data_IF_371878303073
#
_entry.id   IF_371878303073
#
_cell.length_a   1.000
_cell.length_b   1.000
_cell.length_c   1.000
_cell.angle_alpha   90.00
_cell.angle_beta   90.00
_cell.angle_gamma   90.00
#
_symmetry.space_group_name_H-M   'P 1'
#
loop_
_entity.id
_entity.type
_entity.pdbx_description
1 polymer ?
#
# COMPACT_ATOMS: atom_id res chain seq x y z
N UNK A 1 -29.23 -16.81 -0.40
CA UNK A 1 -27.40 -17.21 -0.67
C UNK A 1 -27.49 -17.29 -2.13
N UNK A 2 -27.78 -16.38 -3.01
CA UNK A 2 -27.00 -16.34 -3.92
C UNK A 2 -25.91 -15.15 -4.05
N UNK A 3 -24.37 -14.76 -4.32
CA UNK A 3 -23.48 -14.22 -4.27
C UNK A 3 -23.95 -12.77 -5.55
N UNK A 4 -24.13 -11.72 -5.43
CA UNK A 4 -23.57 -10.78 -6.56
C UNK A 4 -22.27 -10.73 -6.47
N UNK A 5 -21.53 -11.24 -7.43
CA UNK A 5 -20.85 -10.14 -7.97
C UNK A 5 -20.62 -9.17 -8.86
N UNK A 6 -21.06 -7.87 -8.73
CA UNK A 6 -21.12 -6.76 -9.19
C UNK A 6 -20.08 -6.28 -9.10
N UNK A 7 -19.63 -6.95 -10.28
CA UNK A 7 -18.35 -6.46 -11.63
C UNK A 7 -19.01 -4.87 -11.82
N UNK A 8 -18.81 -3.76 -11.08
CA UNK A 8 -18.41 -2.05 -11.32
C UNK A 8 -18.62 -1.90 -12.97
N UNK A 9 -19.19 -1.90 -13.98
CA UNK A 9 -19.11 -1.21 -15.24
C UNK A 9 -18.27 -0.14 -15.20
N UNK A 10 -17.36 -0.05 -16.13
CA UNK A 10 -16.56 0.77 -16.09
C UNK A 10 -17.83 1.49 -17.14
N UNK A 11 -18.47 2.47 -17.02
CA UNK A 11 -19.20 3.30 -18.17
C UNK A 11 -18.13 3.64 -18.93
N UNK A 12 -16.99 3.30 -19.84
CA UNK A 12 -16.37 3.91 -20.98
C UNK A 12 -17.37 5.02 -21.53
N UNK A 13 -17.59 6.09 -21.89
CA UNK A 13 -18.39 6.55 -22.36
C UNK A 13 -18.50 6.37 -23.98
N UNK A 14 -18.90 5.94 -24.71
CA UNK A 14 -19.34 5.48 -25.96
C UNK A 14 -19.51 6.39 -27.23
N UNK A 15 -18.57 6.99 -27.80
CA UNK A 15 -19.38 7.85 -28.67
C UNK A 15 -19.49 6.93 -29.81
N UNK A 16 -20.69 6.67 -30.41
CA UNK A 16 -21.67 5.91 -31.37
C UNK A 16 -21.28 7.30 -32.10
N UNK A 17 -20.41 7.25 -33.56
CA UNK A 17 -20.62 7.98 -34.74
C UNK A 17 -21.73 7.58 -35.14
N UNK A 18 -22.48 7.20 -35.41
CA UNK A 18 -23.36 6.64 -37.00
C UNK A 18 -23.09 7.41 -37.76
N UNK A 19 -22.19 7.44 -39.02
CA UNK A 19 -22.11 8.25 -39.62
C UNK A 19 -22.88 7.69 -40.77
N UNK A 20 -24.16 9.21 -40.93
CA UNK A 20 -24.63 9.54 -41.79
C UNK A 20 -23.48 10.61 -42.80
N UNK A 21 -23.23 10.23 -43.97
CA UNK A 21 -22.80 10.37 -45.35
C UNK A 21 -21.92 11.73 -45.38
N UNK A 22 -21.08 12.39 -43.91
CA UNK A 22 -20.37 13.57 -44.22
C UNK A 22 -18.83 12.77 -43.67
N UNK A 23 -18.45 11.95 -43.09
CA UNK A 23 -17.50 11.27 -42.58
C UNK A 23 -16.59 10.53 -43.84
N UNK A 24 -16.12 11.22 -45.02
CA UNK A 24 -16.06 10.67 -46.32
C UNK A 24 -14.40 10.15 -45.89
N UNK A 25 -13.87 9.31 -45.62
CA UNK A 25 -12.51 8.48 -45.93
C UNK A 25 -12.52 7.87 -46.88
N UNK A 26 -12.06 8.47 -48.04
CA UNK A 26 -11.83 8.72 -49.51
C UNK A 26 -12.26 7.18 -50.08
N UNK A 27 -12.67 6.65 -50.70
CA UNK A 27 -13.02 5.45 -51.29
C UNK A 27 -12.92 4.12 -50.77
N UNK A 28 -13.69 3.54 -50.00
CA UNK A 28 -14.09 2.13 -49.92
C UNK A 28 -15.28 1.80 -48.92
N UNK A 29 -15.94 1.12 -49.07
CA UNK A 29 -17.07 0.35 -48.14
C UNK A 29 -17.51 1.24 -46.92
N UNK A 30 -18.47 1.66 -47.15
CA UNK A 30 -19.21 2.42 -45.60
C UNK A 30 -18.99 1.96 -44.21
N UNK A 31 -18.25 2.12 -43.83
CA UNK A 31 -18.31 2.12 -42.37
C UNK A 31 -20.00 2.19 -41.85
N UNK A 32 -20.25 1.09 -41.00
CA UNK A 32 -21.13 0.85 -40.28
C UNK A 32 -20.98 1.03 -38.93
N UNK A 33 -20.10 0.40 -37.83
CA UNK A 33 -19.61 0.97 -36.53
C UNK A 33 -18.49 1.45 -36.26
N UNK A 34 -18.60 2.15 -35.41
CA UNK A 34 -17.12 3.14 -35.20
C UNK A 34 -16.88 2.84 -33.91
N UNK A 35 -15.86 2.06 -33.49
CA UNK A 35 -15.58 2.49 -31.87
C UNK A 35 -13.89 3.29 -31.76
N UNK A 36 -14.86 5.06 -30.94
CA UNK A 36 -13.73 5.43 -30.38
C UNK A 36 -13.14 5.13 -28.93
N UNK A 37 -11.55 4.72 -29.35
CA UNK A 37 -11.19 4.68 -27.94
C UNK A 37 -10.34 5.72 -27.50
N UNK A 38 -10.70 6.54 -26.38
CA UNK A 38 -10.17 7.11 -25.90
C UNK A 38 -8.40 7.18 -24.97
N UNK A 39 -7.55 6.49 -26.02
CA UNK A 39 -6.90 6.93 -25.02
C UNK A 39 -5.39 6.30 -26.23
N UNK A 40 -4.43 6.78 -25.54
CA UNK A 40 -3.35 6.81 -26.55
C UNK A 40 -2.32 5.60 -25.87
N UNK A 41 -2.42 4.66 -27.42
CA UNK A 41 -1.82 3.58 -27.96
C UNK A 41 -0.14 4.08 -28.33
N UNK A 42 0.81 3.25 -27.74
CA UNK A 42 2.32 4.05 -28.29
C UNK A 42 2.72 3.32 -29.50
N UNK A 43 2.63 4.68 -30.42
CA UNK A 43 2.53 4.76 -32.03
C UNK A 43 3.31 3.45 -32.57
N UNK A 44 4.34 3.37 -32.08
CA UNK A 44 5.22 2.18 -32.78
C UNK A 44 5.28 0.52 -31.96
N UNK A 45 4.15 0.41 -31.16
CA UNK A 45 4.28 -1.06 -30.63
C UNK A 45 3.15 -1.60 -31.28
N UNK A 46 3.12 -3.20 -31.60
CA UNK A 46 1.97 -3.88 -32.09
C UNK A 46 1.05 -4.19 -31.06
N UNK A 47 -0.52 -4.13 -31.30
CA UNK A 47 -1.44 -4.35 -31.10
C UNK A 47 -2.43 -5.02 -31.75
N UNK A 48 -3.17 -6.21 -30.61
CA UNK A 48 -4.33 -6.98 -31.46
C UNK A 48 -5.91 -6.61 -31.14
N UNK A 49 -6.26 -5.97 -32.16
CA UNK A 49 -7.34 -5.48 -31.81
C UNK A 49 -8.22 -7.45 -32.43
N UNK A 50 -9.26 -7.46 -31.33
CA UNK A 50 -10.19 -8.57 -31.41
C UNK A 50 -11.57 -7.91 -31.17
N UNK A 51 -12.27 -8.20 -32.24
CA UNK A 51 -13.65 -7.94 -32.27
C UNK A 51 -14.86 -9.61 -32.44
N UNK A 52 -15.68 -9.56 -31.51
CA UNK A 52 -16.46 -11.03 -30.97
C UNK A 52 -17.65 -10.10 -30.97
N UNK A 53 -18.34 -10.71 -31.77
CA UNK A 53 -20.04 -10.54 -32.31
C UNK A 53 -20.77 -11.98 -31.81
N UNK A 54 -22.33 -11.29 -31.14
CA UNK A 54 -22.89 -12.29 -30.15
C UNK A 54 -24.04 -11.83 -30.58
N UNK A 55 -25.33 -12.83 -30.66
CA UNK A 55 -26.48 -12.59 -30.24
C UNK A 55 -27.62 -13.88 -30.59
N UNK A 56 -29.35 -13.54 -30.30
CA UNK A 56 -29.24 -14.59 -30.23
C UNK A 56 -29.77 -15.67 -32.07
N UNK A 57 -29.73 -16.37 -31.95
CA UNK A 57 -29.79 -17.30 -33.19
C UNK A 57 -29.09 -17.49 -34.00
N UNK A 58 -27.40 -16.99 -33.62
CA UNK A 58 -26.58 -16.72 -34.23
C UNK A 58 -25.06 -17.84 -33.47
N UNK A 59 -24.28 -18.29 -33.99
CA UNK A 59 -22.82 -18.66 -33.72
C UNK A 59 -22.24 -17.79 -33.62
N UNK A 60 -21.25 -17.55 -32.04
CA UNK A 60 -20.70 -16.77 -32.08
C UNK A 60 -19.16 -16.27 -33.15
N UNK A 61 -18.94 -14.56 -33.52
CA UNK A 61 -18.51 -14.87 -34.30
C UNK A 61 -17.61 -14.14 -34.09
N UNK A 62 -15.74 -14.15 -33.80
CA UNK A 62 -14.64 -13.46 -33.93
C UNK A 62 -14.12 -13.38 -35.02
N UNK A 63 -13.38 -11.80 -34.77
CA UNK A 63 -12.28 -11.55 -36.21
C UNK A 63 -11.16 -11.03 -35.21
N UNK A 64 -9.80 -10.65 -35.96
CA UNK A 64 -9.04 -10.22 -35.10
C UNK A 64 -8.05 -9.44 -36.24
N UNK A 65 -7.57 -8.68 -35.49
CA UNK A 65 -6.28 -7.81 -37.18
C UNK A 65 -5.26 -7.40 -35.28
N UNK A 66 -3.97 -6.95 -36.34
CA UNK A 66 -2.46 -6.47 -35.92
C UNK A 66 -2.73 -5.19 -36.26
N UNK A 67 -2.66 -4.14 -35.60
CA UNK A 67 -2.60 -3.38 -35.89
C UNK A 67 -1.48 -2.07 -35.25
N UNK A 68 -0.24 -1.28 -36.02
CA UNK A 68 0.93 -0.36 -35.38
C UNK A 68 0.73 0.82 -35.75
N UNK A 69 -0.31 1.72 -34.80
CA UNK A 69 -0.67 3.23 -35.43
C UNK A 69 -2.28 3.46 -35.07
N UNK A 70 -2.74 4.74 -35.49
CA UNK A 70 -4.17 5.57 -35.27
C UNK A 70 -5.35 4.73 -35.87
N UNK A 71 -5.31 3.53 -36.26
CA UNK A 71 -6.52 3.13 -36.73
C UNK A 71 -6.54 1.88 -37.16
N UNK A 72 -7.56 1.24 -36.81
CA UNK A 72 -7.58 -0.48 -37.32
C UNK A 72 -8.86 -0.95 -37.75
N UNK A 73 -8.81 -1.37 -38.74
CA UNK A 73 -10.05 -2.04 -39.42
C UNK A 73 -10.38 -3.70 -39.56
N UNK A 74 -11.82 -4.12 -38.91
CA UNK A 74 -11.78 -5.78 -39.12
C UNK A 74 -13.08 -5.43 -40.40
N UNK A 75 -12.67 -6.51 -41.03
CA UNK A 75 -14.06 -7.31 -41.92
C UNK A 75 -14.66 -8.24 -41.51
N UNK A 76 -16.06 -7.99 -41.18
CA UNK A 76 -16.52 -9.09 -41.11
C UNK A 76 -17.47 -9.93 -42.24
N UNK A 77 -17.36 -11.07 -42.58
CA UNK A 77 -18.58 -11.64 -43.22
C UNK A 77 -19.55 -11.75 -42.80
N UNK A 78 -20.69 -11.72 -44.09
CA UNK A 78 -21.90 -11.23 -43.29
C UNK A 78 -22.66 -12.03 -42.72
N UNK A 79 -22.92 -11.03 -41.29
CA UNK A 79 -23.60 -11.11 -39.92
C UNK A 79 -24.93 -11.50 -39.98
N UNK A 80 -25.36 -12.54 -39.33
CA UNK A 80 -27.18 -13.09 -39.25
C UNK A 80 -27.55 -11.88 -38.60
N UNK A 81 -28.69 -11.00 -39.21
CA UNK A 81 -29.70 -9.66 -39.14
C UNK A 81 -30.53 -10.39 -37.60
N UNK A 82 -29.73 -9.14 -36.71
CA UNK A 82 -31.14 -9.45 -35.53
C UNK A 82 -30.85 -7.97 -34.50
N UNK A 83 -31.73 -8.06 -34.05
CA UNK A 83 -32.01 -6.60 -32.92
C UNK A 83 -31.30 -6.76 -31.53
N UNK A 84 -30.51 -8.10 -31.56
CA UNK A 84 -29.78 -8.36 -30.16
C UNK A 84 -28.39 -7.95 -30.22
N UNK A 85 -27.66 -8.13 -31.48
CA UNK A 85 -25.99 -8.00 -31.70
C UNK A 85 -25.11 -7.48 -30.92
N UNK A 86 -24.78 -7.80 -30.20
CA UNK A 86 -23.53 -7.50 -29.04
C UNK A 86 -22.53 -7.31 -29.99
N UNK A 87 -21.75 -6.38 -30.34
CA UNK A 87 -19.97 -6.42 -30.50
C UNK A 87 -19.65 -5.75 -29.76
N UNK A 88 -18.88 -6.83 -29.25
CA UNK A 88 -17.54 -7.14 -27.76
C UNK A 88 -16.23 -6.63 -28.87
N UNK A 89 -15.57 -5.34 -27.95
CA UNK A 89 -13.97 -5.29 -28.16
C UNK A 89 -12.93 -5.43 -27.48
N UNK A 90 -11.88 -6.13 -27.96
CA UNK A 90 -10.54 -6.21 -27.32
C UNK A 90 -9.48 -5.36 -27.62
N UNK A 91 -8.91 -4.73 -27.01
CA UNK A 91 -7.48 -4.39 -28.15
C UNK A 91 -6.42 -4.95 -26.98
N UNK A 92 -5.58 -5.98 -27.31
CA UNK A 92 -4.10 -6.55 -26.58
C UNK A 92 -2.89 -5.79 -26.74
N UNK A 93 -2.38 -5.76 -25.79
CA UNK A 93 -0.84 -5.37 -26.19
C UNK A 93 0.02 -6.51 -26.79
N UNK A 94 1.29 -6.68 -26.99
CA UNK A 94 2.12 -7.93 -27.51
C UNK A 94 2.36 -8.81 -26.65
N UNK A 95 1.98 -8.48 -25.14
CA UNK A 95 2.27 -9.85 -24.20
C UNK A 95 0.57 -10.53 -24.12
N UNK A 96 -0.64 -10.20 -24.80
CA UNK A 96 -1.61 -10.81 -24.39
C UNK A 96 -2.49 -10.42 -23.39
N UNK A 97 -1.89 -8.94 -23.01
CA UNK A 97 -2.68 -8.44 -21.66
C UNK A 97 -4.01 -7.72 -22.78
N UNK A 98 -5.28 -7.54 -22.11
CA UNK A 98 -6.13 -6.81 -22.43
C UNK A 98 -5.55 -5.03 -21.87
N UNK A 99 -5.70 -4.47 -22.70
CA UNK A 99 -5.26 -2.96 -22.36
C UNK A 99 -6.59 -2.33 -23.17
N UNK A 100 -7.72 -2.62 -23.57
CA UNK A 100 -9.11 -1.71 -24.28
C UNK A 100 -10.28 -3.07 -23.89
N UNK A 101 -11.70 -2.57 -23.34
CA UNK A 101 -12.45 -3.86 -23.44
C UNK A 101 -13.77 -2.95 -23.52
N UNK A 102 -14.87 -3.06 -24.46
CA UNK A 102 -15.83 -2.35 -24.70
C UNK A 102 -17.00 -3.15 -25.20
N UNK A 103 -18.01 -2.63 -25.44
CA UNK A 103 -19.32 -3.10 -25.99
C UNK A 103 -20.51 -2.33 -26.58
N UNK A 104 -21.14 -2.76 -27.70
CA UNK A 104 -22.14 -2.08 -28.49
C UNK A 104 -23.11 -2.89 -28.89
N UNK A 105 -24.22 -2.31 -28.86
CA UNK A 105 -25.51 -2.88 -29.81
C UNK A 105 -25.81 -2.61 -30.65
N UNK A 106 -26.23 -2.78 -31.88
CA UNK A 106 -26.67 -3.12 -33.11
C UNK A 106 -27.84 -3.50 -33.84
N UNK A 107 -28.91 -3.14 -34.42
CA UNK A 107 -29.29 -3.68 -35.31
C UNK A 107 -29.41 -4.02 -36.48
N UNK A 108 -29.30 -5.24 -36.90
CA UNK A 108 -28.36 -5.43 -38.25
C UNK A 108 -29.73 -5.68 -39.36
N UNK A 109 -29.87 -5.18 -40.61
CA UNK A 109 -30.79 -5.48 -41.33
C UNK A 109 -30.06 -6.26 -42.33
N UNK A 110 -30.51 -7.60 -42.83
CA UNK A 110 -30.21 -8.95 -43.48
C UNK A 110 -29.77 -8.24 -45.02
N UNK A 111 -28.72 -9.19 -45.31
CA UNK A 111 -27.56 -9.13 -46.70
C UNK A 111 -26.90 -8.45 -46.85
N UNK A 112 -26.31 -7.74 -46.27
CA UNK A 112 -24.81 -6.66 -46.44
C UNK A 112 -24.28 -7.27 -45.60
N UNK A 113 -22.27 -7.22 -46.47
CA UNK A 113 -20.72 -6.90 -45.93
C UNK A 113 -21.05 -6.03 -44.79
N UNK A 114 -20.30 -5.70 -44.11
CA UNK A 114 -20.29 -5.20 -42.96
C UNK A 114 -18.72 -4.36 -42.69
N UNK A 115 -18.45 -3.22 -42.66
CA UNK A 115 -16.89 -3.04 -42.03
C UNK A 115 -16.79 -2.34 -40.77
N UNK A 116 -16.60 -3.28 -39.85
CA UNK A 116 -16.21 -2.47 -38.25
C UNK A 116 -15.11 -1.85 -38.29
N UNK A 117 -14.77 -0.90 -37.99
CA UNK A 117 -13.66 0.18 -37.47
C UNK A 117 -13.51 0.60 -36.54
N UNK A 118 -12.09 1.01 -36.21
CA UNK A 118 -11.66 1.19 -34.76
C UNK A 118 -11.26 2.50 -35.32
N UNK A 119 -10.99 3.62 -34.61
CA UNK A 119 -10.53 4.94 -34.86
C UNK A 119 -10.00 4.83 -33.58
N UNK A 120 -8.08 4.98 -33.14
CA UNK A 120 -7.81 5.33 -32.20
C UNK A 120 -7.17 6.73 -32.09
N UNK A 121 -7.96 7.77 -31.56
CA UNK A 121 -7.52 8.84 -31.54
C UNK A 121 -6.53 9.23 -30.44
N UNK A 122 -5.39 9.50 -30.95
CA UNK A 122 -4.43 10.01 -29.51
C UNK A 122 -4.81 11.21 -28.90
N UNK A 123 -4.58 11.03 -27.22
CA UNK A 123 -4.89 12.08 -26.61
C UNK A 123 -3.87 12.43 -26.32
N UNK A 124 -3.23 13.64 -27.09
CA UNK A 124 -2.65 14.71 -26.99
C UNK A 124 -3.08 15.80 -26.50
N UNK A 125 -2.13 15.95 -24.67
CA UNK A 125 -2.77 17.41 -24.49
C UNK A 125 -2.40 17.24 -23.06
N UNK A 126 -2.47 18.51 -22.50
CA UNK A 126 -1.38 18.91 -21.04
C UNK A 126 -2.86 18.51 -20.34
N UNK A 127 -2.07 17.09 -19.26
CA UNK A 127 -3.23 17.12 -17.59
C UNK A 127 -2.85 18.42 -16.84
N UNK A 128 -3.78 18.92 -16.16
CA UNK A 128 -3.82 19.77 -15.46
C UNK A 128 -3.92 19.10 -14.23
N UNK A 129 -3.04 18.85 -12.86
CA UNK A 129 -3.50 18.72 -11.81
C UNK A 129 -4.06 19.84 -10.82
N UNK A 130 -4.91 19.83 -10.18
CA UNK A 130 -5.64 20.93 -9.26
C UNK A 130 -5.43 20.13 -8.29
N UNK A 131 -4.21 20.81 -6.91
CA UNK A 131 -4.60 19.69 -5.73
C UNK A 131 -5.28 21.07 -4.48
N UNK A 132 -6.44 20.77 -4.31
CA UNK A 132 -7.17 20.94 -3.23
C UNK A 132 -6.70 20.25 -2.05
N UNK A 133 -6.81 21.51 -1.17
CA UNK A 133 -6.56 20.71 0.79
C UNK A 133 -7.27 21.84 1.65
N UNK A 134 -7.86 21.14 2.59
CA UNK A 134 -8.60 21.50 3.44
C UNK A 134 -7.76 22.21 4.97
N UNK A 135 -7.81 23.05 4.68
CA UNK A 135 -6.64 23.88 6.48
C UNK A 135 -5.33 23.01 6.49
N UNK A 136 -4.42 23.97 6.32
CA UNK A 136 -2.83 24.08 6.33
C UNK A 136 -2.47 25.55 7.10
N UNK A 137 -1.84 25.57 8.07
CA UNK A 137 -1.22 26.49 9.00
C UNK A 137 -0.30 27.69 7.57
N UNK A 138 -0.65 28.28 7.94
CA UNK A 138 -0.27 29.65 7.01
C UNK A 138 0.92 30.35 7.73
N UNK A 139 1.87 30.33 6.93
CA UNK A 139 3.44 30.97 6.93
C UNK A 139 4.80 30.09 7.15
N UNK A 140 4.36 28.54 7.47
CA UNK A 140 4.63 27.65 7.48
C UNK A 140 4.92 26.60 6.67
N UNK A 141 6.16 26.42 5.87
CA UNK A 141 7.14 26.30 5.05
C UNK A 141 6.82 24.76 4.46
N UNK A 142 5.84 24.39 3.83
CA UNK A 142 5.44 23.18 3.39
C UNK A 142 6.23 23.29 1.92
N UNK A 143 6.22 21.21 1.32
CA UNK A 143 6.22 21.00 0.45
C UNK A 143 5.50 20.40 -0.69
N UNK A 144 4.88 20.14 -1.87
CA UNK A 144 3.53 19.59 -2.16
C UNK A 144 4.33 18.55 -3.40
N UNK A 145 4.50 17.53 -3.01
CA UNK A 145 4.99 16.36 -3.81
C UNK A 145 3.61 15.45 -4.93
N UNK A 146 3.95 16.06 -6.12
CA UNK A 146 2.76 15.40 -6.86
C UNK A 146 2.97 14.25 -7.51
N UNK A 147 2.88 13.03 -7.60
CA UNK A 147 3.41 11.92 -8.64
C UNK A 147 2.53 11.57 -9.41
N UNK A 148 2.69 10.95 -10.51
CA UNK A 148 1.80 9.87 -11.29
C UNK A 148 2.55 8.83 -11.30
N UNK A 149 1.61 7.85 -11.00
CA UNK A 149 1.79 6.72 -11.15
C UNK A 149 1.35 5.49 -12.16
N UNK A 150 2.12 4.69 -12.89
CA UNK A 150 1.93 3.86 -13.71
C UNK A 150 2.61 2.76 -13.96
N UNK A 151 1.75 1.29 -13.96
CA UNK A 151 2.00 0.12 -13.52
C UNK A 151 2.50 0.04 -12.55
N UNK A 152 2.47 0.20 -10.96
CA UNK A 152 2.31 0.79 -9.74
C UNK A 152 4.34 1.07 -10.08
N UNK A 153 4.83 1.79 -10.48
CA UNK A 153 5.92 2.77 -10.56
C UNK A 153 5.77 4.12 -10.92
N UNK A 154 6.45 5.18 -9.96
CA UNK A 154 6.97 6.61 -10.12
C UNK A 154 7.38 6.59 -11.48
N UNK A 155 6.20 7.26 -12.68
CA UNK A 155 6.83 8.16 -13.67
C UNK A 155 7.43 9.56 -13.69
N UNK A 156 6.61 10.18 -12.77
CA UNK A 156 6.52 11.47 -12.86
C UNK A 156 6.21 11.88 -11.52
N UNK A 157 7.42 12.96 -11.37
CA UNK A 157 7.61 13.26 -9.60
C UNK A 157 7.54 15.02 -9.85
N UNK A 158 6.50 16.05 -9.10
CA UNK A 158 6.60 17.72 -9.44
C UNK A 158 6.57 18.11 -8.07
N UNK A 159 7.41 18.35 -7.52
CA UNK A 159 7.79 19.02 -5.96
C UNK A 159 7.43 20.69 -6.32
N UNK A 160 6.79 21.64 -5.37
CA UNK A 160 6.38 22.48 -5.38
C UNK A 160 6.65 22.85 -3.66
N UNK A 161 7.56 24.22 -3.65
CA UNK A 161 7.29 24.64 -2.32
C UNK A 161 6.20 25.60 -1.79
N UNK A 162 5.30 25.77 -0.43
CA UNK A 162 4.52 26.40 -0.45
C UNK A 162 4.38 26.75 0.93
N UNK A 163 3.52 28.05 1.10
CA UNK A 163 3.57 28.43 2.61
C UNK A 163 2.09 29.19 2.68
N UNK A 164 1.07 28.54 2.46
CA UNK A 164 -0.14 28.83 2.24
C UNK A 164 -1.30 28.29 1.55
N UNK A 165 -2.17 29.06 0.82
CA UNK A 165 -3.52 28.95 -0.19
C UNK A 165 -3.15 27.40 -0.79
N UNK A 166 -4.46 26.65 -1.24
CA UNK A 166 -4.72 25.95 -2.41
C UNK A 166 -3.44 25.58 -3.77
N UNK A 167 -2.87 24.85 -4.04
CA UNK A 167 -1.71 25.16 -5.08
C UNK A 167 -2.75 24.37 -6.12
N UNK A 168 -2.73 24.81 -7.25
CA UNK A 168 -2.65 24.33 -8.49
C UNK A 168 -1.19 23.94 -9.27
N UNK A 169 -1.17 22.83 -9.60
CA UNK A 169 0.05 21.94 -10.28
C UNK A 169 -0.04 21.23 -11.35
N UNK A 170 0.16 22.77 -12.36
CA UNK A 170 0.15 21.93 -13.59
C UNK A 170 1.10 21.38 -14.11
N UNK A 171 0.85 20.24 -15.19
CA UNK A 171 1.68 19.39 -15.99
C UNK A 171 1.32 19.31 -17.64
N UNK A 172 2.84 19.91 -18.05
CA UNK A 172 2.57 20.07 -19.42
C UNK A 172 2.62 19.63 -20.35
N UNK A 173 3.25 18.34 -20.37
CA UNK A 173 2.77 17.27 -20.68
C UNK A 173 2.95 15.88 -19.77
N UNK A 174 2.26 15.06 -19.86
CA UNK A 174 1.84 13.71 -19.36
C UNK A 174 2.34 12.99 -20.46
N UNK A 175 3.43 11.95 -20.77
CA UNK A 175 3.56 11.12 -21.60
C UNK A 175 2.87 10.10 -21.93
N UNK A 176 2.06 9.62 -22.85
CA UNK A 176 0.82 8.52 -23.05
C UNK A 176 1.11 7.50 -22.79
N UNK A 177 0.31 6.98 -21.80
CA UNK A 177 0.71 5.68 -20.81
C UNK A 177 -0.40 5.37 -19.81
N UNK A 178 -0.29 3.83 -19.58
CA UNK A 178 -1.16 3.49 -18.16
C UNK A 178 -0.72 4.07 -16.87
N UNK A 179 -0.93 5.65 -16.61
CA UNK A 179 -1.32 6.16 -15.39
C UNK A 179 -2.47 5.80 -14.76
N UNK A 180 -2.45 4.95 -13.55
CA UNK A 180 -3.94 4.47 -12.87
C UNK A 180 -4.22 5.62 -11.84
N UNK A 181 -3.34 6.25 -11.72
CA UNK A 181 -3.27 6.71 -10.34
C UNK A 181 -2.19 8.29 -10.06
N UNK A 182 -2.98 9.38 -9.31
CA UNK A 182 -2.38 10.60 -9.57
C UNK A 182 -2.56 10.98 -7.64
N UNK A 183 -1.26 10.94 -6.74
CA UNK A 183 -1.30 10.83 -5.78
C UNK A 183 0.11 12.27 -5.09
N UNK A 184 -1.18 12.93 -4.17
CA UNK A 184 -0.38 14.56 -3.65
C UNK A 184 0.23 14.36 -2.54
N UNK A 185 1.31 14.37 -2.38
CA UNK A 185 1.95 14.73 -0.81
C UNK A 185 2.08 15.86 -0.35
N UNK A 186 1.50 16.17 0.79
CA UNK A 186 2.05 17.78 1.38
C UNK A 186 3.46 17.26 2.85
N UNK A 187 4.34 17.43 2.56
CA UNK A 187 5.36 17.72 3.27
C UNK A 187 5.78 18.34 4.42
N UNK A 188 6.30 18.77 5.44
CA UNK A 188 6.94 19.48 6.55
C UNK A 188 7.73 18.96 6.45
N UNK A 189 8.71 19.18 6.73
CA UNK A 189 10.10 19.46 6.78
C UNK A 189 10.82 17.37 6.72
N UNK A 190 10.30 17.33 5.59
CA UNK A 190 10.71 16.14 4.45
C UNK A 190 9.33 14.73 4.85
N UNK A 191 8.88 14.72 6.31
CA UNK A 191 7.84 14.17 6.54
C UNK A 191 6.59 14.62 6.03
N UNK A 192 5.63 13.53 5.27
CA UNK A 192 4.45 13.51 4.65
C UNK A 192 3.40 13.88 6.03
N UNK A 193 2.52 14.69 5.77
CA UNK A 193 1.64 15.27 6.67
C UNK A 193 0.54 15.14 6.29
N UNK A 194 0.30 15.03 4.43
CA UNK A 194 -1.40 14.72 4.01
C UNK A 194 -1.39 14.67 2.81
N UNK A 195 -1.80 13.17 2.44
CA UNK A 195 -1.70 12.37 0.90
C UNK A 195 -3.22 12.40 0.77
N UNK A 196 -3.35 12.50 -0.77
CA UNK A 196 -5.04 12.55 -1.35
C UNK A 196 -4.30 12.07 -2.74
N UNK A 197 -4.86 10.85 -2.91
CA UNK A 197 -5.12 10.18 -4.17
C UNK A 197 -6.25 10.05 -4.90
N UNK A 198 -6.20 9.62 -6.36
CA UNK A 198 -7.58 10.01 -7.15
C UNK A 198 -6.70 8.70 -8.06
N UNK A 199 -7.57 7.26 -8.38
CA UNK A 199 -7.38 6.56 -9.42
C UNK A 199 -8.68 6.89 -10.07
N UNK A 200 -8.21 7.71 -11.30
CA UNK A 200 -9.45 7.82 -12.33
C UNK A 200 -8.70 7.71 -13.40
N UNK A 201 -9.50 7.08 -15.10
CA UNK A 201 -8.42 7.42 -16.08
C UNK A 201 -8.39 8.98 -16.09
N UNK A 202 -6.87 9.37 -16.65
CA UNK A 202 -6.60 10.58 -16.98
C UNK A 202 -7.59 11.36 -18.50
N UNK A 203 -7.70 12.10 -18.56
CA UNK A 203 -8.74 12.66 -19.82
C UNK A 203 -7.68 14.14 -19.93
N UNK A 204 -6.73 14.20 -21.21
CA UNK A 204 -6.11 15.07 -21.57
C UNK A 204 -6.87 16.11 -21.65
N UNK A 205 -6.51 17.68 -21.41
CA UNK A 205 -7.50 18.54 -21.02
C UNK A 205 -8.26 19.02 -20.16
N UNK A 206 -8.74 17.84 -19.29
CA UNK A 206 -9.92 18.09 -18.34
C UNK A 206 -8.78 18.31 -16.60
N UNK A 207 -9.15 19.09 -16.07
CA UNK A 207 -8.37 19.75 -14.50
C UNK A 207 -8.49 18.26 -14.05
N UNK A 208 -7.67 17.75 -13.16
CA UNK A 208 -8.25 16.88 -12.33
C UNK A 208 -8.04 17.47 -11.24
N UNK A 209 -9.11 17.48 -10.27
CA UNK A 209 -9.11 18.01 -8.97
C UNK A 209 -8.67 16.98 -7.64
N UNK A 210 -7.10 16.70 -6.93
CA UNK A 210 -7.20 16.21 -5.83
C UNK A 210 -7.04 16.76 -4.88
N UNK A 211 -8.58 16.32 -4.26
CA UNK A 211 -9.14 16.98 -3.19
C UNK A 211 -7.63 16.40 -2.02
N UNK A 212 -7.14 16.69 -1.36
CA UNK A 212 -6.25 16.23 -0.04
C UNK A 212 -7.48 16.74 1.08
N UNK A 213 -8.07 15.68 1.50
CA UNK A 213 -8.88 16.07 3.18
C UNK A 213 -7.67 16.17 4.02
N UNK A 214 -7.11 17.28 4.61
CA UNK A 214 -6.32 17.18 5.37
C UNK A 214 -7.18 16.61 6.44
N UNK A 215 -8.08 15.71 6.65
CA UNK A 215 -7.25 15.08 8.11
C UNK A 215 -5.94 14.86 8.21
N UNK A 216 -5.17 15.15 8.87
CA UNK A 216 -4.35 15.49 9.21
C UNK A 216 -3.74 14.01 9.31
N UNK A 217 -3.23 13.38 8.34
CA UNK A 217 -2.03 12.21 8.44
C UNK A 217 -2.00 12.03 9.92
N UNK A 218 -1.78 11.78 11.05
CA UNK A 218 -2.28 11.55 12.09
C UNK A 218 -0.63 12.05 12.86
N UNK A 219 -0.54 13.23 12.62
CA UNK A 219 1.09 13.29 12.77
C UNK A 219 1.65 12.67 13.98
N UNK A 220 2.43 11.65 13.66
CA UNK A 220 2.43 10.66 14.44
C UNK A 220 4.06 11.08 14.99
N UNK A 221 2.97 11.04 16.29
CA UNK A 221 3.20 11.53 17.74
C UNK A 221 4.64 10.90 18.16
N UNK A 222 5.55 11.09 17.89
CA UNK A 222 7.26 10.61 18.42
C UNK A 222 7.84 11.42 19.82
N UNK A 223 7.97 10.22 20.69
CA UNK A 223 8.63 10.40 21.76
C UNK A 223 10.09 10.48 21.73
N UNK A 224 10.63 11.71 22.07
CA UNK A 224 11.77 12.16 21.92
C UNK A 224 12.96 11.16 23.28
N UNK A 225 13.23 10.14 22.86
CA UNK A 225 14.25 9.27 23.81
C UNK A 225 15.81 9.68 24.41
N UNK A 226 15.90 10.23 25.50
CA UNK A 226 17.14 10.89 25.87
C UNK A 226 18.59 10.14 25.52
N UNK A 227 19.45 10.60 25.22
CA UNK A 227 20.83 9.69 24.72
C UNK A 227 21.30 9.57 26.39
N UNK A 228 22.76 8.19 26.48
CA UNK A 228 22.47 7.99 27.46
C UNK A 228 22.62 6.42 28.10
N UNK A 229 22.86 6.06 28.33
CA UNK A 229 23.28 4.10 28.59
C UNK A 229 22.08 3.63 29.58
N UNK A 230 21.76 2.42 29.64
CA UNK A 230 21.18 1.75 29.93
C UNK A 230 21.28 0.11 30.19
N UNK A 231 20.72 -0.57 31.08
CA UNK A 231 20.97 -2.10 31.04
C UNK A 231 20.23 -2.76 29.72
N UNK A 232 20.37 -3.41 28.88
CA UNK A 232 19.73 -4.39 27.87
C UNK A 232 20.04 -5.35 28.28
N UNK A 233 18.91 -6.37 28.34
CA UNK A 233 18.74 -7.58 28.48
C UNK A 233 18.21 -8.51 29.64
N UNK A 234 18.08 -9.88 30.14
CA UNK A 234 17.28 -9.88 31.15
C UNK A 234 17.99 -10.10 32.50
N UNK A 235 17.57 -9.52 33.03
CA UNK A 235 18.18 -9.80 34.36
C UNK A 235 17.52 -10.38 35.66
N UNK A 236 16.91 -11.45 35.30
CA UNK A 236 15.69 -12.27 36.10
C UNK A 236 16.21 -14.01 35.39
N UNK A 237 17.00 -14.00 34.20
CA UNK A 237 18.28 -15.61 33.84
C UNK A 237 16.93 -16.41 33.46
N UNK A 238 15.87 -16.44 32.80
CA UNK A 238 14.57 -16.22 32.73
C UNK A 238 14.68 -16.56 30.83
N UNK A 239 15.31 -15.96 30.17
CA UNK A 239 15.22 -15.52 28.65
C UNK A 239 16.87 -15.57 28.17
N UNK A 240 16.82 -17.27 27.72
CA UNK A 240 18.39 -17.35 27.43
C UNK A 240 19.41 -16.36 26.36
N UNK A 241 18.69 -16.56 25.02
CA UNK A 241 19.18 -15.17 24.20
C UNK A 241 18.99 -13.97 24.82
N UNK A 242 18.87 -13.76 25.55
CA UNK A 242 18.74 -12.01 26.23
C UNK A 242 19.70 -12.03 27.35
N UNK A 243 20.60 -12.57 27.38
CA UNK A 243 21.68 -12.68 28.00
C UNK A 243 23.32 -12.64 27.38
N UNK A 244 23.92 -11.91 28.05
CA UNK A 244 24.11 -11.49 29.08
C UNK A 244 23.20 -10.08 29.29
N UNK A 245 23.43 -10.04 30.47
CA UNK A 245 22.85 -8.59 30.96
C UNK A 245 24.36 -7.25 30.46
N UNK A 246 24.14 -6.47 30.12
CA UNK A 246 25.10 -5.29 29.19
C UNK A 246 24.58 -4.01 28.90
N UNK A 247 25.84 -3.28 29.49
CA UNK A 247 25.82 -1.90 29.39
C UNK A 247 25.56 -1.06 27.91
N UNK A 248 24.05 -1.19 27.41
CA UNK A 248 24.36 -0.14 26.27
C UNK A 248 24.24 1.51 26.24
N UNK A 249 25.01 2.36 25.80
CA UNK A 249 25.25 3.76 25.36
C UNK A 249 24.14 3.35 23.55
N UNK A 250 23.11 4.53 24.29
CA UNK A 250 22.22 4.82 22.96
C UNK A 250 22.43 6.56 22.67
N UNK A 251 22.63 6.90 21.38
CA UNK A 251 22.47 8.41 21.05
C UNK A 251 21.25 8.87 21.09
N UNK A 252 20.73 10.19 21.30
CA UNK A 252 19.32 10.60 21.00
C UNK A 252 18.44 10.05 19.75
N UNK A 253 17.54 9.84 20.13
CA UNK A 253 16.28 9.27 19.34
C UNK A 253 14.51 9.87 18.98
N UNK A 254 14.53 9.64 17.85
CA UNK A 254 12.94 9.63 18.32
C UNK A 254 12.33 8.08 17.48
N UNK A 255 11.24 7.92 18.56
CA UNK A 255 10.39 6.35 18.24
C UNK A 255 9.06 6.80 18.47
N UNK A 256 8.45 6.36 17.71
CA UNK A 256 6.54 6.21 17.38
C UNK A 256 6.07 6.11 19.04
N UNK A 257 4.61 6.90 19.37
CA UNK A 257 4.90 7.18 20.69
C UNK A 257 3.52 5.49 20.73
N UNK A 258 3.04 5.41 19.71
CA UNK A 258 2.07 4.43 19.24
C UNK A 258 2.73 3.39 17.95
N UNK A 259 2.01 2.44 17.83
CA UNK A 259 2.06 0.71 16.35
C UNK A 259 2.10 2.17 15.49
N UNK A 260 2.19 1.97 14.00
CA UNK A 260 1.98 2.02 13.41
C UNK A 260 -0.16 1.67 12.63
N UNK A 261 -1.39 2.38 12.65
CA UNK A 261 -2.19 2.29 12.55
C UNK A 261 -2.53 1.55 11.17
N UNK A 262 -3.32 0.96 11.11
CA UNK A 262 -4.38 0.73 10.07
C UNK A 262 -4.60 2.23 8.90
N UNK A 263 -4.66 3.21 9.50
CA UNK A 263 -5.19 3.81 9.25
C UNK A 263 -3.93 5.03 8.43
N UNK A 264 -2.78 4.40 9.30
CA UNK A 264 -1.59 4.88 8.74
C UNK A 264 -1.20 4.17 7.20
N UNK A 265 -1.01 2.55 8.01
CA UNK A 265 -1.09 2.25 6.27
C UNK A 265 -1.06 2.14 5.52
N UNK A 266 -2.87 2.41 5.30
CA UNK A 266 -3.80 2.76 4.30
C UNK A 266 -2.91 3.75 3.33
N UNK A 267 -2.66 4.77 3.61
CA UNK A 267 -1.87 6.18 3.53
C UNK A 267 -0.82 5.39 2.26
N UNK A 268 0.27 4.63 3.12
CA UNK A 268 1.15 4.21 2.25
C UNK A 268 0.67 3.39 1.08
N UNK A 269 -0.24 2.20 1.33
CA UNK A 269 -0.47 1.63 0.13
C UNK A 269 -1.22 2.78 -0.64
N UNK A 270 -2.39 3.72 -0.44
CA UNK A 270 -2.66 4.48 -1.64
C UNK A 270 -2.14 5.61 -1.69
N UNK A 271 -1.00 5.82 -1.36
CA UNK A 271 0.24 6.86 -2.21
C UNK A 271 1.25 5.60 -2.89
N UNK A 272 1.47 4.80 -2.54
CA UNK A 272 2.98 3.88 -3.35
C UNK A 272 2.18 3.10 -4.02
N UNK A 273 1.03 2.33 -4.44
CA UNK A 273 0.64 1.26 -5.24
C UNK A 273 1.01 -0.04 -4.04
N UNK A 274 2.00 -0.19 -3.29
CA UNK A 274 2.17 -1.44 -2.36
C UNK A 274 0.77 -2.22 -1.74
N UNK A 275 1.25 -3.29 -1.93
CA UNK A 275 -0.25 -4.18 -1.51
C UNK A 275 -0.98 -4.02 -0.42
N UNK A 276 -1.99 -4.06 -0.17
CA UNK A 276 -2.31 -4.21 1.24
C UNK A 276 -1.94 -5.78 2.13
N UNK A 277 -2.30 -5.22 3.56
CA UNK A 277 -1.46 -6.47 4.50
C UNK A 277 -2.35 -7.56 3.99
N UNK A 278 -1.36 -8.97 3.83
CA UNK A 278 -1.91 -9.92 4.22
C UNK A 278 -0.39 -11.42 4.40
N UNK A 279 -1.24 -12.44 4.68
CA UNK A 279 -0.54 -13.21 5.46
C UNK A 279 -0.84 -14.74 4.37
N UNK A 280 0.03 -15.28 4.47
CA UNK A 280 -0.32 -16.88 4.63
C UNK A 280 -1.24 -17.74 5.33
N UNK A 281 -2.66 -18.03 5.37
CA UNK A 281 -3.06 -18.79 6.70
C UNK A 281 -3.42 -19.99 6.18
N UNK A 282 -2.26 -20.86 7.20
CA UNK A 282 -1.93 -22.23 7.28
C UNK A 282 -2.80 -22.74 8.25
N UNK A 283 -4.41 -22.28 8.69
CA UNK A 283 -5.34 -22.58 9.19
C UNK A 283 -5.39 -24.41 9.05
N UNK A 284 -5.65 -25.14 10.04
CA UNK A 284 -6.26 -26.64 10.08
C UNK A 284 -7.40 -26.64 9.65
N UNK A 285 -8.20 -26.32 8.85
CA UNK A 285 -9.61 -27.06 8.27
C UNK A 285 -9.77 -28.42 8.51
N UNK A 286 -10.77 -28.95 9.45
CA UNK A 286 -10.10 -30.48 10.13
C UNK A 286 -11.08 -31.68 8.71
N UNK A 287 -10.31 -31.02 7.22
CA UNK A 287 -10.09 -31.78 6.40
C UNK A 287 -9.14 -31.65 5.51
N UNK A 288 -8.14 -30.57 5.92
CA UNK A 288 -6.74 -30.82 5.32
C UNK A 288 -5.99 -29.67 5.45
N UNK A 289 -4.79 -28.96 4.90
CA UNK A 289 -4.15 -27.71 5.02
C UNK A 289 -4.96 -27.81 3.74
N UNK A 290 -5.57 -25.97 3.62
CA UNK A 290 -5.99 -25.22 2.43
C UNK A 290 -5.38 -24.15 2.33
N UNK A 291 -4.44 -23.81 1.28
CA UNK A 291 -3.46 -22.52 1.53
C UNK A 291 -4.80 -21.58 1.25
N UNK A 292 -5.22 -20.85 1.76
CA UNK A 292 -5.68 -19.79 2.20
C UNK A 292 -5.24 -18.45 2.55
N UNK A 293 -5.07 -17.33 1.97
CA UNK A 293 -4.48 -15.76 1.98
C UNK A 293 -5.20 -15.10 3.27
N UNK A 294 -4.91 -14.98 4.04
CA UNK A 294 -5.45 -14.12 5.70
C UNK A 294 -4.94 -12.69 4.94
N UNK A 295 -6.03 -11.95 4.78
CA UNK A 295 -6.31 -10.20 4.75
C UNK A 295 -6.97 -9.65 5.97
N UNK A 296 -6.23 -8.93 6.77
CA UNK A 296 -7.07 -8.60 7.81
C UNK A 296 -7.60 -7.10 7.55
N UNK A 297 -7.69 -6.38 6.54
CA UNK A 297 -9.10 -5.28 6.50
C UNK A 297 -10.49 -6.21 5.79
N UNK A 298 -10.10 -7.31 5.91
CA UNK A 298 -11.13 -7.90 5.37
C UNK A 298 -11.98 -8.83 6.93
N UNK A 299 -11.07 -8.92 7.62
CA UNK A 299 -11.61 -8.98 9.03
C UNK A 299 -11.98 -8.15 9.82
N UNK A 300 -13.25 -7.89 10.11
CA UNK A 300 -13.94 -6.66 11.46
C UNK A 300 -12.94 -6.45 12.47
N UNK A 301 -12.30 -7.54 12.99
CA UNK A 301 -11.68 -7.73 14.10
C UNK A 301 -10.37 -6.70 14.39
N UNK A 302 -9.80 -6.73 13.33
CA UNK A 302 -8.42 -6.01 12.72
C UNK A 302 -8.02 -5.16 12.12
N UNK A 303 -9.26 -4.50 11.41
CA UNK A 303 -9.17 -3.70 10.07
C UNK A 303 -10.28 -2.25 10.85
N UNK A 304 -9.86 -1.71 12.31
CA UNK A 304 -10.60 -0.25 12.78
C UNK A 304 -9.02 0.66 12.44
N UNK A 305 -9.64 2.05 12.06
CA UNK A 305 -8.78 2.40 11.47
C UNK A 305 -7.62 3.00 13.11
N UNK A 306 -7.80 2.54 13.70
CA UNK A 306 -7.00 2.63 15.24
C UNK A 306 -6.53 1.93 15.38
N UNK A 307 -6.78 1.03 15.10
CA UNK A 307 -5.94 -0.55 15.59
C UNK A 307 -4.57 -0.62 14.95
N UNK A 308 -3.65 -1.66 15.54
CA UNK A 308 -2.60 -1.30 14.71
C UNK A 308 -2.59 -2.03 13.09
N UNK A 309 -1.47 -1.97 12.37
CA UNK A 309 -1.59 -2.92 11.30
C UNK A 309 -1.08 -3.98 11.45
N UNK A 310 -1.63 -5.09 11.02
CA UNK A 310 -1.06 -6.62 11.26
C UNK A 310 -0.83 -7.19 10.23
N UNK A 311 0.02 -8.19 9.90
CA UNK A 311 0.63 -9.34 8.73
C UNK A 311 0.83 -8.35 7.67
N UNK A 312 2.08 -7.84 8.62
CA UNK A 312 3.15 -7.03 7.22
C UNK A 312 4.22 -7.52 7.37
N UNK A 313 5.55 -8.00 6.97
CA UNK A 313 6.73 -8.24 6.92
C UNK A 313 7.20 -6.93 7.13
N UNK A 314 8.84 -7.59 7.50
CA UNK A 314 9.80 -7.06 7.62
C UNK A 314 9.92 -5.95 6.41
N UNK A 315 9.97 -6.56 5.41
CA UNK A 315 10.04 -5.91 3.88
C UNK A 315 9.19 -4.75 3.96
N UNK A 316 7.54 -5.51 4.35
CA UNK A 316 6.44 -4.09 4.13
C UNK A 316 6.89 -2.93 5.30
N UNK A 317 7.29 -3.59 6.69
CA UNK A 317 7.76 -2.00 7.50
C UNK A 317 8.43 -1.48 7.44
N UNK A 318 9.59 -1.98 6.61
CA UNK A 318 11.04 -0.99 6.13
C UNK A 318 10.65 -0.32 4.81
N UNK A 319 9.59 -0.71 3.83
CA UNK A 319 8.83 0.03 3.17
C UNK A 319 8.04 1.23 3.23
N UNK A 320 7.44 0.83 4.61
CA UNK A 320 6.50 1.72 4.84
C UNK A 320 7.61 2.83 5.89
N UNK A 321 8.18 2.45 6.64
CA UNK A 321 9.37 3.29 7.16
C UNK A 321 10.25 4.48 6.68
N UNK A 322 10.58 3.70 5.21
CA UNK A 322 11.37 4.66 4.36
C UNK A 322 10.46 5.86 3.70
N UNK A 323 9.41 5.04 3.16
CA UNK A 323 8.38 6.06 2.61
C UNK A 323 8.07 7.66 3.70
N UNK A 324 7.88 6.73 4.84
CA UNK A 324 7.87 7.73 5.84
C UNK A 324 8.25 8.84 6.40
N UNK A 325 9.74 9.31 6.19
CA UNK A 325 10.94 9.45 5.78
C UNK A 325 11.50 9.41 7.45
N UNK A 326 11.11 8.13 7.96
CA UNK A 326 11.82 7.15 9.25
C UNK A 326 12.65 6.32 8.75
N UNK A 327 12.81 5.08 10.11
CA UNK A 327 13.41 3.89 9.85
C UNK A 327 13.13 2.76 10.95
N UNK A 328 13.00 1.49 10.99
CA UNK A 328 12.58 0.70 11.87
C UNK A 328 13.79 0.62 13.15
N UNK A 329 13.26 1.09 14.94
CA UNK A 329 13.86 0.56 15.31
C UNK A 329 15.20 -0.21 16.24
N UNK A 330 16.20 -0.11 16.51
CA UNK A 330 17.19 -0.99 16.38
C UNK A 330 16.51 -1.60 17.82
N UNK A 331 16.65 -2.92 18.06
CA UNK A 331 16.55 -3.70 18.99
C UNK A 331 17.24 -2.76 20.68
N UNK A 332 18.23 -2.85 20.89
CA UNK A 332 18.49 -1.44 21.60
C UNK A 332 17.79 -0.40 22.20
N UNK A 333 17.35 0.36 21.17
CA UNK A 333 16.20 1.36 20.46
C UNK A 333 15.27 1.00 21.44
N UNK A 334 14.28 0.12 20.83
CA UNK A 334 13.08 -0.28 21.30
C UNK A 334 13.25 -0.66 22.92
N UNK A 335 14.32 -1.67 22.97
CA UNK A 335 14.30 -1.93 24.30
C UNK A 335 14.32 -0.74 25.56
N UNK A 336 15.38 0.03 24.82
CA UNK A 336 15.85 1.26 25.86
C UNK A 336 14.27 2.30 25.88
N UNK A 337 13.90 2.21 24.68
CA UNK A 337 11.96 3.01 25.40
C UNK A 337 11.08 2.13 26.03
N UNK A 338 11.34 0.44 25.78
CA UNK A 338 10.18 0.16 26.48
C UNK A 338 10.31 0.27 27.72
N UNK A 339 11.50 0.14 28.43
CA UNK A 339 12.04 0.33 29.59
C UNK A 339 11.51 1.28 30.31
N UNK A 340 11.16 2.59 29.35
CA UNK A 340 10.35 3.73 30.21
C UNK A 340 11.45 4.67 31.26
N UNK A 341 12.57 4.48 31.27
CA UNK A 341 13.51 4.80 32.44
C UNK A 341 13.80 3.97 33.69
N UNK A 342 12.77 2.82 33.67
CA UNK A 342 13.17 1.58 34.83
C UNK A 342 14.09 0.68 34.77
N UNK A 343 14.75 0.66 35.82
CA UNK A 343 16.05 -0.63 35.80
C UNK A 343 15.67 -1.68 35.86
N UNK A 344 15.94 -3.00 35.45
CA UNK A 344 16.22 -4.56 36.15
C UNK A 344 14.22 -4.54 36.17
N UNK A 345 13.38 -3.94 35.52
CA UNK A 345 11.83 -4.35 35.63
C UNK A 345 11.96 -4.79 34.60
N UNK A 346 10.93 -5.99 34.86
CA UNK A 346 10.19 -7.35 33.70
C UNK A 346 9.26 -6.14 33.08
N UNK A 347 8.53 -5.58 33.29
CA UNK A 347 7.22 -5.03 31.96
C UNK A 347 7.84 -3.75 31.86
N UNK A 348 7.58 -2.50 31.12
CA UNK A 348 7.23 -1.13 30.62
C UNK A 348 6.78 -0.14 32.07
N UNK A 349 6.24 -0.78 32.91
CA UNK A 349 5.81 0.25 34.18
C UNK A 349 6.01 -0.93 35.65
N UNK A 350 6.52 -2.03 35.39
CA UNK A 350 7.23 -2.98 36.55
C UNK A 350 7.41 -4.52 36.62
N UNK A 351 7.15 -5.19 38.02
CA UNK A 351 7.12 -6.48 37.72
C UNK A 351 6.00 -7.17 37.56
N UNK A 352 4.69 -6.57 37.98
CA UNK A 352 3.56 -7.55 37.58
C UNK A 352 2.61 -7.37 36.66
N UNK A 353 2.13 -7.79 35.78
CA UNK A 353 1.15 -7.69 34.69
C UNK A 353 0.08 -8.12 34.91
N UNK A 354 -1.16 -7.38 34.80
CA UNK A 354 -2.66 -7.34 34.78
C UNK A 354 -2.82 -6.96 33.45
N UNK A 355 -4.55 -7.76 33.19
CA UNK A 355 -5.41 -7.33 32.09
C UNK A 355 -5.30 -5.49 31.91
N UNK A 356 -4.87 -4.77 33.14
CA UNK A 356 -5.31 -3.51 33.30
C UNK A 356 -3.85 -2.66 32.20
N UNK A 357 -2.91 -3.34 32.21
CA UNK A 357 -2.02 -2.85 31.92
C UNK A 357 -1.29 -2.93 30.27
N UNK A 358 -1.72 -4.43 29.52
CA UNK A 358 -1.68 -4.54 28.23
C UNK A 358 -2.83 -5.25 27.65
N UNK A 359 -3.06 -6.07 26.26
CA UNK A 359 -3.66 -6.30 25.77
C UNK A 359 -2.84 -7.85 25.02
N UNK A 360 -3.09 -8.87 25.45
CA UNK A 360 -2.18 -9.99 25.72
C UNK A 360 -3.68 -11.46 26.15
N UNK A 361 -2.94 -12.59 25.78
CA UNK A 361 -3.59 -13.76 25.89
C UNK A 361 -5.28 -13.82 26.66
N UNK A 362 -6.05 -14.09 26.44
CA UNK A 362 -7.30 -13.95 27.10
C UNK A 362 -7.60 -12.93 27.53
N UNK A 363 -8.53 -12.42 28.33
CA UNK A 363 -9.23 -11.36 27.99
C UNK A 363 -10.17 -10.17 29.17
N UNK A 364 -9.39 -9.49 30.64
CA UNK A 364 -10.22 -9.21 31.90
C UNK A 364 -9.80 -7.78 31.96
N UNK A 365 -10.33 -7.26 33.01
CA UNK A 365 -10.28 -5.99 33.53
C UNK A 365 -10.71 -4.55 32.58
N UNK A 366 -9.33 -3.97 31.84
CA UNK A 366 -9.43 -2.79 30.86
C UNK A 366 -9.26 -3.55 29.64
N UNK A 367 -8.78 -4.39 29.52
CA UNK A 367 -8.38 -5.51 28.43
C UNK A 367 -9.51 -6.61 27.70
N UNK A 368 -10.35 -6.24 26.81
CA UNK A 368 -11.80 -6.69 26.75
C UNK A 368 -11.59 -7.06 25.07
N UNK A 369 -10.45 -7.32 24.58
CA UNK A 369 -10.34 -7.50 22.87
C UNK A 369 -9.90 -9.17 22.62
N UNK A 370 -10.85 -10.12 21.78
CA UNK A 370 -10.40 -11.16 21.50
C UNK A 370 -8.65 -10.92 20.74
N UNK A 371 -8.72 -9.93 20.02
CA UNK A 371 -7.10 -9.50 18.73
C UNK A 371 -6.93 -8.15 19.42
N UNK A 372 -5.80 -7.28 18.30
CA UNK A 372 -5.48 -6.03 18.44
C UNK A 372 -6.41 -5.10 19.55
N UNK A 373 -6.20 -4.65 20.34
CA UNK A 373 -7.19 -3.06 20.57
C UNK A 373 -6.85 -1.39 19.69
N UNK A 374 -7.58 -0.99 19.34
CA UNK A 374 -6.90 0.54 19.82
C UNK A 374 -5.68 0.94 19.92
N UNK A 375 -4.75 1.50 19.32
CA UNK A 375 -3.49 1.73 19.84
C UNK A 375 -3.28 2.94 21.05
N UNK A 376 -3.02 2.52 22.31
CA UNK A 376 -2.64 3.60 23.39
C UNK A 376 -4.52 3.08 24.23
N UNK A 377 -4.73 2.02 24.43
CA UNK A 377 -5.81 1.57 25.43
C UNK A 377 -5.17 1.42 26.61
N UNK A 378 -4.35 1.10 27.06
CA UNK A 378 -3.56 1.33 27.95
C UNK A 378 -2.07 1.84 28.62
N UNK A 379 -2.30 2.03 29.77
CA UNK A 379 -1.31 3.19 30.32
C UNK A 379 0.16 3.31 29.79
N UNK A 380 0.64 4.53 29.65
CA UNK A 380 1.98 4.77 28.73
C UNK A 380 3.03 4.31 29.88
N UNK A 381 4.51 3.42 29.44
CA UNK A 381 5.43 3.68 30.15
C UNK A 381 6.00 5.25 30.43
N UNK A 382 6.78 5.28 31.13
CA UNK A 382 7.76 6.49 31.89
C UNK A 382 8.01 7.65 30.54
N UNK A 383 8.47 6.74 29.58
CA UNK A 383 8.43 7.85 28.38
C UNK A 383 7.69 7.84 27.76
N UNK A 384 6.65 8.00 27.97
CA UNK A 384 5.13 8.27 27.01
C UNK A 384 4.74 7.11 26.09
N UNK A 385 5.50 5.91 26.12
CA UNK A 385 5.40 5.12 24.40
C UNK A 385 3.81 4.14 25.02
N UNK A 386 3.20 3.79 23.91
CA UNK A 386 2.09 2.47 24.78
C UNK A 386 2.29 1.50 23.99
N UNK A 387 1.94 0.25 24.44
CA UNK A 387 1.80 -0.54 24.09
C UNK A 387 3.13 -1.77 23.91
N UNK A 388 4.05 -0.93 24.60
CA UNK A 388 5.15 -1.55 24.37
C UNK A 388 5.70 -3.12 24.63
N UNK A 389 4.42 -3.47 25.52
CA UNK A 389 3.86 -5.02 25.83
C UNK A 389 2.32 -5.71 25.47
N UNK A 390 2.55 -6.67 24.83
CA UNK A 390 0.98 -7.09 24.28
C UNK A 390 1.38 -6.02 22.73
N UNK A 391 -0.43 -6.34 22.66
CA UNK A 391 -1.30 -6.05 21.39
C UNK A 391 -0.42 -6.16 19.91
N UNK A 392 0.64 -6.19 19.33
CA UNK A 392 1.14 -6.38 18.02
C UNK A 392 2.94 -7.05 18.60
N UNK A 393 3.34 -7.97 18.09
CA UNK A 393 4.44 -7.87 18.05
C UNK A 393 5.07 -7.06 17.02
N UNK A 394 6.55 -6.42 17.35
CA UNK A 394 7.07 -4.97 16.97
C UNK A 394 8.38 -5.66 15.75
N UNK A 395 8.00 -5.28 14.57
CA UNK A 395 9.87 -5.41 14.14
C UNK A 395 10.76 -4.43 14.48
N UNK A 396 12.06 -5.08 14.76
CA UNK A 396 12.92 -4.60 14.84
C UNK A 396 14.11 -4.19 13.54
N UNK A 397 15.13 -3.42 13.26
CA UNK A 397 16.13 -3.46 12.00
C UNK A 397 16.59 -4.77 11.80
N UNK A 398 17.21 -4.98 13.50
CA UNK A 398 18.41 -6.04 13.99
C UNK A 398 18.20 -7.40 13.11
N UNK A 399 19.63 -7.97 12.36
CA UNK A 399 19.55 -9.54 12.47
C UNK A 399 19.55 -9.99 13.57
N UNK A 400 18.72 -11.07 13.70
CA UNK A 400 18.49 -12.09 15.25
C UNK A 400 19.88 -13.35 15.41
N UNK A 401 20.20 -13.16 15.97
CA UNK A 401 21.76 -13.25 16.43
C UNK A 401 21.46 -13.64 18.20
N UNK A 402 21.32 -14.63 18.43
CA UNK A 402 21.46 -15.30 19.68
C UNK A 402 22.40 -15.52 20.56
N UNK A 403 23.66 -14.97 19.62
CA UNK A 403 24.92 -15.25 20.23
C UNK A 403 25.62 -13.03 20.61
N UNK A 404 24.67 -12.46 19.67
CA UNK A 404 24.96 -11.13 19.95
C UNK A 404 25.14 -10.34 21.31
N UNK A 405 24.72 -10.35 22.02
CA UNK A 405 24.58 -9.86 23.61
C UNK A 405 26.28 -9.90 24.09
N UNK A 406 26.52 -11.11 23.76
CA UNK A 406 28.01 -11.34 24.52
C UNK A 406 28.83 -10.53 23.74
N UNK A 407 28.88 -10.49 22.34
CA UNK A 407 29.88 -9.21 21.62
C UNK A 407 29.44 -8.23 21.14
N UNK A 408 28.39 -7.54 22.17
CA UNK A 408 27.40 -6.57 21.35
C UNK A 408 28.34 -5.16 21.79
N UNK A 409 28.64 -3.85 20.65
CA UNK A 409 29.32 -2.83 20.51
C UNK A 409 28.66 -2.27 21.80
N UNK A 410 29.43 -1.46 22.31
CA UNK A 410 28.40 -0.96 23.74
C UNK A 410 27.56 0.63 23.22
N UNK A 411 28.45 1.14 21.86
CA UNK A 411 27.32 2.23 21.65
C UNK A 411 26.29 1.92 20.03
N UNK A 412 25.28 2.46 20.44
CA UNK A 412 24.47 2.44 19.18
C UNK A 412 24.56 1.03 18.67
N UNK A 413 24.14 -0.50 19.31
CA UNK A 413 24.57 -1.57 18.70
C UNK A 413 23.79 -1.99 17.78
N UNK A 414 24.08 -2.31 16.82
CA UNK A 414 22.83 -3.19 15.71
C UNK A 414 23.85 -4.37 15.48
N UNK A 415 22.63 -5.77 15.28
CA UNK A 415 23.41 -6.69 14.63
C UNK A 415 23.17 -6.87 13.28
N UNK A 416 23.56 -7.14 12.24
CA UNK A 416 23.66 -7.87 10.90
C UNK A 416 23.94 -6.66 10.05
N UNK A 417 24.59 -5.22 10.31
CA UNK A 417 25.48 -4.51 9.44
C UNK A 417 25.01 -3.05 10.09
N UNK A 418 25.60 -2.20 9.16
CA UNK A 418 25.05 -0.63 9.50
C UNK A 418 24.00 -0.32 9.19
N UNK A 419 22.63 0.94 10.03
CA UNK A 419 21.79 1.23 9.81
C UNK A 419 21.69 1.86 8.70
N UNK A 420 22.43 2.07 7.31
CA UNK A 420 22.03 2.77 6.55
C UNK A 420 22.36 2.03 5.20
N UNK A 421 23.03 0.81 5.51
CA UNK A 421 23.34 -0.34 4.65
C UNK A 421 21.78 -0.93 4.66
N UNK A 422 21.60 -1.37 5.61
CA UNK A 422 20.14 -2.21 5.91
C UNK A 422 19.02 -1.46 5.42
N UNK A 423 18.56 0.00 5.51
CA UNK A 423 17.89 0.23 5.18
C UNK A 423 17.79 1.14 3.98
N UNK A 424 19.56 1.20 3.39
CA UNK A 424 18.80 1.48 1.30
C UNK A 424 18.46 0.05 0.87
N UNK A 425 19.30 -0.86 1.22
CA UNK A 425 19.01 -2.30 0.41
C UNK A 425 17.99 -3.19 0.95
N UNK A 426 17.36 -2.78 2.35
CA UNK A 426 16.42 -3.81 2.72
C UNK A 426 15.50 -5.32 1.97
N UNK A 427 15.62 -4.95 0.71
CA UNK A 427 14.79 -6.11 -0.52
C UNK A 427 16.28 -7.32 -0.60
N UNK A 428 17.01 -7.11 -0.04
CA UNK A 428 18.23 -8.10 -0.59
C UNK A 428 18.58 -8.88 0.78
N UNK A 429 18.06 -8.50 1.89
CA UNK A 429 18.09 -9.04 3.17
C UNK A 429 17.33 -10.37 3.55
N UNK A 430 17.92 -11.05 3.85
CA UNK A 430 17.34 -12.43 3.99
C UNK A 430 17.37 -13.15 5.46
N UNK A 431 18.00 -12.87 6.21
CA UNK A 431 18.10 -13.25 7.61
C UNK A 431 17.26 -12.85 8.48
N UNK A 432 17.08 -13.85 9.06
CA UNK A 432 15.94 -13.60 10.46
C UNK A 432 15.98 -11.89 10.79
N UNK A 433 14.73 -11.56 11.48
CA UNK A 433 14.58 -10.19 11.71
C UNK A 433 14.01 -9.86 13.44
N UNK A 434 14.47 -9.45 14.06
CA UNK A 434 13.86 -9.66 15.43
C UNK A 434 12.63 -9.19 16.03
N UNK A 435 11.82 -9.52 16.40
CA UNK A 435 10.59 -9.21 16.88
C UNK A 435 10.54 -8.66 18.40
N UNK A 436 9.97 -7.53 19.02
CA UNK A 436 9.93 -7.85 20.35
C UNK A 436 8.56 -7.28 20.95
N UNK A 437 8.04 -7.46 22.34
CA UNK A 437 7.09 -6.83 23.13
C UNK A 437 6.00 -7.74 23.35
N UNK A 438 5.62 -9.45 22.45
CA UNK A 438 4.85 -10.13 22.06
C UNK A 438 3.37 -9.57 21.33
N UNK A 439 2.23 -10.32 21.98
CA UNK A 439 1.06 -9.33 20.65
C UNK A 439 -0.23 -10.07 21.95
N UNK A 440 -1.22 -9.76 21.49
CA UNK A 440 -2.75 -10.50 22.59
C UNK A 440 -3.08 -11.55 22.01
N UNK A 441 -2.10 -12.79 21.75
CA UNK A 441 -2.04 -14.13 21.80
C UNK A 441 -0.91 -14.46 22.31
N UNK A 442 -0.18 -13.43 23.35
CA UNK A 442 1.24 -14.19 23.78
C UNK A 442 0.63 -14.04 25.25
N UNK A 443 1.34 -15.40 26.36
CA UNK A 443 1.59 -15.15 27.76
C UNK A 443 2.14 -14.00 28.13
N UNK A 444 1.82 -13.68 29.43
CA UNK A 444 2.57 -12.64 30.17
C UNK A 444 3.91 -12.96 30.35
N UNK A 445 4.54 -14.27 30.14
CA UNK A 445 6.06 -14.08 30.09
C UNK A 445 6.39 -13.68 28.96
N UNK A 446 5.92 -14.01 27.96
CA UNK A 446 6.93 -13.26 26.36
C UNK A 446 6.32 -11.69 26.35
N UNK A 447 5.39 -11.51 27.06
CA UNK A 447 5.44 -9.71 27.27
C UNK A 447 6.50 -9.30 27.72
N UNK A 448 7.38 -9.88 29.08
CA UNK A 448 8.81 -9.11 29.43
C UNK A 448 9.31 -8.34 28.50
N UNK A 449 9.94 -7.31 28.94
CA UNK A 449 10.48 -6.61 27.91
C UNK A 449 11.74 -6.62 27.59
N UNK A 450 12.98 -7.87 28.03
CA UNK A 450 13.54 -8.35 27.66
C UNK A 450 13.71 -9.59 26.69
N UNK A 451 12.30 -10.18 26.34
CA UNK A 451 12.09 -11.26 25.49
C UNK A 451 12.29 -10.90 23.97
N UNK A 452 12.98 -12.00 23.19
CA UNK A 452 13.34 -11.69 22.16
C UNK A 452 12.21 -12.72 21.30
N UNK A 453 11.72 -11.87 20.07
CA UNK A 453 11.24 -13.04 19.41
C UNK A 453 12.48 -12.90 17.84
N UNK A 454 11.87 -13.59 17.05
CA UNK A 454 12.61 -13.79 15.29
C UNK A 454 11.29 -14.01 14.60
N UNK A 455 11.48 -14.09 13.62
CA UNK A 455 10.94 -14.54 12.20
C UNK A 455 11.65 -14.09 10.92
N UNK A 456 11.24 -14.81 9.78
CA UNK A 456 12.34 -14.89 8.30
C UNK A 456 11.55 -13.43 7.87
N UNK A 457 11.85 -12.45 7.40
CA UNK A 457 11.67 -11.35 6.97
C UNK A 457 10.49 -11.01 5.17
N UNK A 458 10.56 -12.25 5.01
CA UNK A 458 9.35 -12.26 3.84
C UNK A 458 8.05 -13.09 5.10
N UNK A 459 8.57 -13.81 5.61
CA UNK A 459 7.03 -13.67 6.67
C UNK A 459 5.99 -12.90 7.01
N UNK A 460 4.81 -12.77 6.85
CA UNK A 460 3.91 -12.31 7.18
C UNK A 460 3.78 -13.41 8.69
N UNK A 461 4.07 -13.09 9.58
CA UNK A 461 4.65 -14.10 10.52
C UNK A 461 3.74 -15.34 11.12
N UNK A 462 3.71 -16.11 10.69
CA UNK A 462 3.25 -17.54 10.62
C UNK A 462 2.33 -17.38 11.86
N UNK A 463 1.07 -17.14 11.78
CA UNK A 463 -0.56 -17.70 12.33
C UNK A 463 -1.53 -16.40 12.95
N UNK A 464 -2.68 -16.48 12.94
CA UNK A 464 -2.90 -15.48 13.63
C UNK A 464 -2.57 -15.07 14.80
N UNK A 465 -1.84 -16.07 15.24
CA UNK A 465 -0.82 -16.48 17.05
C UNK A 465 0.09 -15.51 16.94
N UNK A 466 0.46 -14.48 15.95
CA UNK A 466 1.71 -13.72 16.14
C UNK A 466 1.43 -11.86 15.92
N UNK A 467 0.18 -11.90 15.42
CA UNK A 467 -0.67 -10.68 15.18
C UNK A 467 0.75 -9.42 14.86
N UNK A 468 1.57 -9.66 13.77
CA UNK A 468 2.72 -8.95 13.17
C UNK A 468 2.58 -7.66 12.75
N UNK A 469 2.98 -6.73 13.77
CA UNK A 469 3.15 -4.78 13.50
C UNK A 469 4.84 -4.15 13.49
N UNK A 470 4.33 -2.92 13.62
CA UNK A 470 5.88 -2.27 13.84
C UNK A 470 5.32 -1.02 14.45
N UNK A 471 6.52 -0.43 14.75
CA UNK A 471 6.12 1.21 15.19
C UNK A 471 7.82 2.00 14.23
N UNK A 472 7.93 3.22 14.52
CA UNK A 472 9.14 4.25 13.35
C UNK A 472 9.82 4.36 14.56
N UNK A 473 11.43 4.48 14.09
CA UNK A 473 11.56 5.18 14.38
C UNK A 473 12.79 6.38 13.69
N UNK A 474 13.20 7.37 14.72
CA UNK A 474 14.12 8.09 13.74
C UNK A 474 15.13 9.00 14.62
N UNK A 475 16.35 9.19 13.45
CA UNK A 475 17.82 9.44 14.20
C UNK A 475 17.91 10.91 14.00
N UNK A 476 18.17 11.93 14.79
CA UNK A 476 18.22 13.57 14.52
C UNK A 476 19.94 13.76 13.32
N UNK A 477 19.45 14.46 12.79
CA UNK A 477 20.30 15.16 11.78
C UNK A 477 21.51 15.31 12.86
N UNK A 478 22.54 15.28 12.51
CA UNK A 478 23.74 15.89 13.31
C UNK A 478 23.84 17.06 13.24
#
# INVERSE_FOLDING_TARGET
MKTLITIACLVSILFLVACGEDNQLAGETPVRIAFVAPFAMLAEEPYTLIVTVTGEGMEEMKSETTFSGKQARIEFPAIPSGSDRVFTVEVRDKNGNIWYGGQTTENLIPNEPMTVAISVIPMTGPVAAEVTYSEIQVGIPYTLTVKVMGDGMETMVKNTDFTGKPEVVKFHTIPSGQYRKFVAEIRKNGVIIAIGAITQPLIPGTPITVSIPVESIPIVEMVRIPAGEFEMGDPFNEVGDARPVHIVYLDEFYIDKYEVTNAQYRLFVQSTGHHEPEMPDLGWTGSGFREKIYKPWQDSAANAPDQPVVAVSWYDAAAYTQWAGKRLPTEAEWEKAARGGLVGKRYPWGDAITHDNANYEDRDGRDQWWSTSPVGSFPPNGYGLYDMAGNVWEWCMDEYDEGFYAKSPKNNPVAGGFINFVNNDFINVKSSRVLRGGSCYSDGFVLAVSVRGRADPSHNILRPVYAGGFRCARTLPP
#
